data_IF_414868856831
#
_entry.id   IF_414868856831
#
_cell.length_a   1.000
_cell.length_b   1.000
_cell.length_c   1.000
_cell.angle_alpha   90.00
_cell.angle_beta   90.00
_cell.angle_gamma   90.00
#
_symmetry.space_group_name_H-M   'P 1'
#
loop_
_entity.id
_entity.type
_entity.pdbx_description
1 polymer ?
#
# COMPACT_ATOMS: atom_id res chain seq x y z
N UNK A 1 27.22 -44.49 22.83
CA UNK A 1 26.01 -44.19 22.36
C UNK A 1 26.11 -42.42 21.90
N UNK A 2 26.42 -41.85 20.88
CA UNK A 2 26.10 -40.74 20.33
C UNK A 2 24.74 -40.45 20.57
N UNK A 3 24.45 -38.96 20.81
CA UNK A 3 23.08 -38.93 21.12
C UNK A 3 23.22 -37.96 19.85
N UNK A 4 22.45 -37.75 18.37
CA UNK A 4 22.27 -37.15 17.44
C UNK A 4 21.86 -35.82 17.54
N UNK A 5 22.80 -34.58 17.33
CA UNK A 5 22.89 -33.02 17.62
C UNK A 5 21.21 -32.89 16.64
N UNK A 6 20.23 -32.45 16.89
CA UNK A 6 19.35 -32.15 16.66
C UNK A 6 19.89 -30.67 16.45
N UNK A 7 19.77 -30.32 14.85
CA UNK A 7 20.22 -28.76 14.23
C UNK A 7 18.55 -28.46 14.44
N UNK A 8 19.13 -26.99 14.77
CA UNK A 8 17.78 -26.17 15.04
C UNK A 8 17.34 -25.95 13.70
N UNK A 9 16.13 -26.14 13.08
CA UNK A 9 15.23 -25.80 11.95
C UNK A 9 14.40 -24.84 12.06
N UNK A 10 14.73 -23.62 13.09
CA UNK A 10 14.25 -22.57 13.13
C UNK A 10 15.00 -21.34 12.66
N UNK A 11 15.89 -21.51 11.73
CA UNK A 11 16.59 -20.75 10.98
C UNK A 11 15.52 -20.57 9.72
N UNK A 12 14.70 -20.87 8.57
CA UNK A 12 14.50 -21.23 7.73
C UNK A 12 13.16 -20.62 7.32
N UNK A 13 12.68 -20.06 8.93
CA UNK A 13 11.37 -19.67 8.48
C UNK A 13 11.69 -17.69 8.23
N UNK A 14 12.35 -17.45 8.86
CA UNK A 14 12.66 -15.72 9.02
C UNK A 14 12.97 -14.71 7.82
N UNK A 15 13.48 -14.94 6.53
CA UNK A 15 13.83 -14.84 5.35
C UNK A 15 12.71 -14.14 4.74
N UNK A 16 11.61 -14.86 4.49
CA UNK A 16 10.46 -14.89 4.05
C UNK A 16 9.54 -13.40 3.89
N UNK A 17 10.04 -12.98 5.25
CA UNK A 17 9.14 -11.88 5.89
C UNK A 17 9.40 -10.48 5.72
N UNK A 18 10.27 -10.36 4.78
CA UNK A 18 11.22 -9.17 5.03
C UNK A 18 10.90 -8.17 4.14
N UNK A 19 9.65 -6.81 4.20
CA UNK A 19 9.60 -5.55 3.42
C UNK A 19 11.25 -5.22 3.28
N UNK A 20 11.60 -4.58 2.16
CA UNK A 20 12.58 -3.63 2.21
C UNK A 20 12.45 -2.29 2.39
N UNK A 21 11.04 -1.86 2.14
CA UNK A 21 10.67 -0.61 2.68
C UNK A 21 10.54 -0.44 3.86
N UNK A 22 10.40 -1.33 4.75
CA UNK A 22 10.58 -1.52 6.48
C UNK A 22 11.51 -0.98 7.02
N UNK A 23 11.78 -0.10 7.52
CA UNK A 23 13.36 0.14 8.62
C UNK A 23 13.75 -0.91 9.52
N UNK A 24 14.85 -1.65 9.33
CA UNK A 24 14.89 -2.51 10.09
C UNK A 24 15.43 -2.01 11.66
N UNK A 25 15.35 -0.74 11.98
CA UNK A 25 15.18 -0.13 12.74
C UNK A 25 14.50 0.73 13.05
N UNK A 26 13.98 1.60 14.29
CA UNK A 26 13.02 2.24 14.89
C UNK A 26 13.36 3.56 13.86
N UNK A 27 12.94 4.46 13.17
CA UNK A 27 13.41 5.44 12.59
C UNK A 27 13.64 6.33 14.01
N UNK A 28 14.65 7.25 13.43
CA UNK A 28 14.97 8.27 15.01
C UNK A 28 13.52 9.67 15.05
N UNK A 29 13.33 9.93 16.00
CA UNK A 29 12.26 11.41 16.41
C UNK A 29 12.71 12.23 16.66
N UNK A 30 12.33 13.28 15.68
CA UNK A 30 11.17 13.33 14.74
C UNK A 30 12.16 13.36 13.65
N UNK A 31 11.51 12.43 12.24
CA UNK A 31 12.19 12.18 10.89
C UNK A 31 10.86 12.82 10.00
N UNK A 32 11.68 13.57 9.24
CA UNK A 32 10.49 14.49 8.17
C UNK A 32 11.22 14.02 6.74
N UNK A 33 9.72 13.57 5.70
CA UNK A 33 10.01 13.12 4.49
C UNK A 33 10.54 14.31 3.82
N UNK A 34 11.64 14.16 3.08
CA UNK A 34 11.81 15.09 2.08
C UNK A 34 11.11 15.51 0.96
N UNK A 35 10.40 14.17 0.51
CA UNK A 35 9.46 14.23 -0.58
C UNK A 35 8.65 14.72 -0.43
N UNK A 36 7.20 14.15 0.54
CA UNK A 36 6.17 14.77 0.82
C UNK A 36 6.14 15.77 1.98
N UNK A 37 6.80 15.54 2.79
CA UNK A 37 6.43 16.67 4.31
C UNK A 37 5.75 15.51 5.48
N UNK A 38 5.62 14.48 5.18
CA UNK A 38 4.98 13.55 6.23
C UNK A 38 6.38 13.43 7.46
N UNK A 39 6.01 13.20 8.55
CA UNK A 39 7.20 13.60 9.68
C UNK A 39 6.17 12.34 10.55
N UNK A 40 7.52 11.59 11.14
CA UNK A 40 7.48 10.29 11.89
C UNK A 40 7.54 10.71 13.37
N UNK A 41 6.32 10.60 14.35
CA UNK A 41 6.92 10.87 15.31
C UNK A 41 5.59 10.08 16.33
N UNK A 42 5.63 9.87 17.34
CA UNK A 42 4.97 8.69 18.43
C UNK A 42 5.07 7.33 17.75
N UNK A 43 5.90 6.94 17.27
CA UNK A 43 6.09 5.41 16.27
C UNK A 43 5.28 5.59 14.82
N UNK A 44 4.73 6.52 14.09
CA UNK A 44 4.13 6.60 12.81
C UNK A 44 4.33 7.66 12.13
N UNK A 45 3.92 7.45 10.29
CA UNK A 45 4.25 8.67 10.23
C UNK A 45 2.66 10.26 9.83
N UNK A 46 2.62 11.07 10.25
CA UNK A 46 1.54 11.89 10.33
C UNK A 46 1.92 13.01 9.75
N UNK A 47 0.97 13.77 9.26
CA UNK A 47 0.79 14.94 8.89
C UNK A 47 0.84 16.16 9.68
N UNK A 48 1.83 17.26 9.37
CA UNK A 48 1.89 17.96 10.76
C UNK A 48 2.80 18.90 10.44
N UNK A 49 3.42 20.02 11.00
CA UNK A 49 4.66 20.83 10.87
C UNK A 49 5.52 19.84 11.58
N UNK A 50 6.97 20.26 10.48
CA UNK A 50 8.17 19.36 11.28
C UNK A 50 9.38 20.39 11.86
N UNK A 51 9.70 19.91 13.25
CA UNK A 51 10.55 20.84 14.28
C UNK A 51 11.69 20.84 13.30
N UNK A 52 12.62 22.41 13.68
CA UNK A 52 13.18 22.79 12.72
C UNK A 52 15.16 21.99 12.53
N UNK A 53 14.75 20.57 13.89
CA UNK A 53 15.82 20.32 14.12
C UNK A 53 15.67 18.62 13.97
N UNK A 54 14.32 18.52 12.58
CA UNK A 54 14.15 16.85 12.19
C UNK A 54 15.01 16.01 11.87
N UNK A 55 15.58 14.96 11.64
CA UNK A 55 16.33 14.12 10.81
C UNK A 55 15.63 14.18 9.23
N UNK A 56 16.16 13.94 8.37
CA UNK A 56 15.53 14.10 7.10
C UNK A 56 15.67 12.30 6.48
N UNK A 57 14.86 12.35 6.22
CA UNK A 57 14.70 10.95 5.29
C UNK A 57 13.87 11.04 4.30
N UNK A 58 13.70 9.51 3.50
CA UNK A 58 12.36 9.18 2.30
C UNK A 58 11.76 8.72 3.16
N UNK A 59 10.04 8.92 3.36
CA UNK A 59 9.53 8.24 3.97
C UNK A 59 9.05 6.61 2.94
N UNK A 60 8.37 5.16 3.35
CA UNK A 60 8.22 3.89 2.62
C UNK A 60 7.94 4.51 1.50
N UNK A 61 6.69 5.09 1.44
CA UNK A 61 5.64 5.33 0.36
C UNK A 61 6.15 6.19 -0.91
N UNK A 62 7.26 7.38 -0.69
CA UNK A 62 7.44 8.09 -1.25
C UNK A 62 8.98 7.26 -2.06
N UNK A 63 9.86 6.17 -1.22
CA UNK A 63 10.61 5.05 -1.90
C UNK A 63 9.82 4.28 -3.28
N UNK A 64 8.45 3.65 -2.42
CA UNK A 64 8.16 2.90 -3.76
C UNK A 64 7.33 3.49 -4.73
N UNK A 65 7.23 4.86 -4.80
CA UNK A 65 6.65 6.30 -5.74
C UNK A 65 7.71 5.80 -6.94
N UNK A 66 8.79 6.31 -6.08
CA UNK A 66 10.43 6.82 -7.04
C UNK A 66 10.66 4.86 -7.34
N UNK A 67 10.76 3.85 -6.73
CA UNK A 67 10.74 2.89 -7.24
C UNK A 67 9.87 1.85 -8.28
N UNK A 68 8.23 2.35 -8.14
CA UNK A 68 8.08 2.40 -9.02
C UNK A 68 7.20 0.49 -8.56
N UNK A 69 7.03 0.12 -7.32
CA UNK A 69 7.22 -0.84 -6.59
C UNK A 69 6.01 -1.09 -5.58
N UNK A 70 4.80 -1.33 -5.86
CA UNK A 70 3.60 -1.08 -5.24
C UNK A 70 3.08 -2.28 -4.20
N UNK A 71 2.61 -1.94 -3.21
CA UNK A 71 2.32 -2.86 -2.30
C UNK A 71 0.75 -3.62 -2.75
N UNK A 72 -0.13 -2.76 -3.39
CA UNK A 72 -1.58 -2.51 -3.85
C UNK A 72 -1.63 -2.70 -5.58
N UNK A 73 -2.47 -3.76 -5.70
CA UNK A 73 -2.54 -3.60 -7.47
C UNK A 73 -4.18 -4.01 -7.25
N UNK A 74 -5.05 -3.25 -8.10
CA UNK A 74 -6.32 -3.11 -8.28
C UNK A 74 -6.84 -3.10 -9.72
N UNK A 75 -7.36 -4.34 -9.70
CA UNK A 75 -8.00 -4.79 -11.22
C UNK A 75 -9.28 -4.64 -11.61
N UNK A 76 -10.03 -3.44 -12.03
CA UNK A 76 -11.38 -3.13 -12.25
C UNK A 76 -11.69 -3.36 -13.74
N UNK A 77 -12.56 -4.07 -13.81
CA UNK A 77 -13.39 -4.77 -15.37
C UNK A 77 -14.87 -4.97 -15.76
N UNK A 78 -15.58 -5.04 -16.90
CA UNK A 78 -16.63 -5.10 -17.03
C UNK A 78 -17.49 -4.15 -17.66
N UNK A 79 -17.99 -4.38 -18.30
CA UNK A 79 -19.32 -3.13 -19.44
C UNK A 79 -20.08 -2.01 -18.56
N UNK A 80 -20.38 -2.52 -17.61
CA UNK A 80 -20.75 -1.31 -16.51
C UNK A 80 -19.67 0.06 -15.96
N UNK A 81 -18.19 -0.56 -15.61
CA UNK A 81 -17.27 0.06 -15.46
C UNK A 81 -17.06 0.81 -16.84
N UNK A 82 -16.91 0.58 -17.74
CA UNK A 82 -16.39 0.47 -18.77
C UNK A 82 -17.82 2.22 -19.24
N UNK A 83 -18.74 1.87 -19.08
CA UNK A 83 -19.53 3.08 -19.08
C UNK A 83 -19.92 3.93 -18.09
N UNK A 84 -19.43 3.67 -17.00
CA UNK A 84 -19.50 4.89 -15.75
C UNK A 84 -17.82 4.99 -15.12
N UNK A 85 -17.28 4.63 -16.13
CA UNK A 85 -15.59 4.91 -15.73
C UNK A 85 -15.20 6.20 -15.20
N UNK A 86 -15.74 7.38 -15.65
CA UNK A 86 -15.00 8.89 -14.80
C UNK A 86 -15.56 8.80 -13.37
N UNK A 87 -17.20 8.25 -13.42
CA UNK A 87 -17.96 8.53 -11.85
C UNK A 87 -17.19 7.14 -10.69
N UNK A 88 -16.64 5.71 -11.29
CA UNK A 88 -16.08 5.38 -10.92
C UNK A 88 -14.52 5.47 -10.45
N UNK A 89 -14.03 6.52 -11.18
CA UNK A 89 -12.68 6.58 -11.19
C UNK A 89 -12.58 7.86 -10.36
N UNK A 90 -14.05 8.55 -10.05
CA UNK A 90 -13.60 9.95 -9.32
C UNK A 90 -14.04 9.37 -7.91
N UNK A 91 -15.17 7.93 -7.57
CA UNK A 91 -14.73 7.00 -6.60
C UNK A 91 -13.66 6.69 -5.63
N UNK A 92 -12.81 6.46 -6.92
CA UNK A 92 -11.46 5.64 -6.51
C UNK A 92 -10.55 6.88 -5.81
N UNK A 93 -10.25 8.39 -6.68
CA UNK A 93 -9.33 8.78 -5.92
C UNK A 93 -10.58 9.42 -4.80
N UNK A 94 -11.56 9.73 -4.50
CA UNK A 94 -12.40 10.43 -3.02
C UNK A 94 -11.17 9.39 -1.75
N UNK A 95 -11.39 7.95 -2.18
CA UNK A 95 -11.36 7.03 -1.33
C UNK A 95 -9.91 7.19 -1.41
N UNK A 96 -9.01 7.57 -1.79
CA UNK A 96 -7.53 7.76 -1.66
C UNK A 96 -7.00 8.97 -1.25
N UNK A 97 -7.83 10.24 -1.62
CA UNK A 97 -7.38 11.46 -0.97
C UNK A 97 -7.95 11.23 0.68
N UNK A 98 -8.94 10.65 1.09
CA UNK A 98 -9.62 10.19 2.81
C UNK A 98 -8.56 9.60 3.11
N UNK A 99 -7.92 8.25 2.75
CA UNK A 99 -6.98 7.35 3.17
C UNK A 99 -5.76 8.30 3.56
N UNK A 100 -5.25 9.06 2.17
CA UNK A 100 -3.78 10.14 2.53
C UNK A 100 -3.91 10.86 3.62
N UNK A 101 -5.20 10.99 3.70
CA UNK A 101 -5.31 12.59 4.69
C UNK A 101 -4.98 12.03 6.03
N UNK A 102 -5.88 10.94 6.49
CA UNK A 102 -5.32 10.31 7.96
C UNK A 102 -3.64 8.92 7.52
N UNK A 103 -3.58 8.33 7.04
CA UNK A 103 -2.09 7.86 6.81
C UNK A 103 -1.24 8.05 5.51
N UNK A 104 -0.42 8.97 6.03
CA UNK A 104 0.62 9.66 4.92
C UNK A 104 0.82 8.17 3.62
N UNK A 105 1.40 7.24 4.21
CA UNK A 105 2.08 6.22 3.83
C UNK A 105 0.82 5.63 2.85
N UNK A 106 -0.85 5.88 2.74
CA UNK A 106 -1.44 5.32 1.75
C UNK A 106 -1.72 5.92 0.84
N UNK A 107 -1.01 5.99 -0.42
CA UNK A 107 -1.70 6.72 -1.61
C UNK A 107 -1.10 5.55 -3.32
N UNK A 108 -1.94 6.45 -4.03
CA UNK A 108 -1.95 6.05 -5.35
C UNK A 108 -0.03 6.08 -6.05
N UNK A 109 0.17 4.89 -6.28
CA UNK A 109 1.43 4.84 -7.47
C UNK A 109 0.72 5.41 -9.16
N UNK A 110 -0.08 4.29 -9.17
CA UNK A 110 -0.30 4.88 -10.69
C UNK A 110 -1.40 4.28 -11.27
N UNK A 111 -2.14 5.09 -12.58
CA UNK A 111 -3.23 4.06 -12.77
C UNK A 111 -3.06 3.94 -14.53
N UNK A 112 -3.58 2.78 -14.88
CA UNK A 112 -3.41 2.36 -16.01
C UNK A 112 -4.45 1.77 -16.93
N UNK A 113 -5.00 2.24 -18.14
CA UNK A 113 -5.39 1.93 -19.09
C UNK A 113 -5.35 0.59 -19.80
N UNK A 114 -5.91 -0.07 -20.05
CA UNK A 114 -5.84 -1.14 -20.99
C UNK A 114 -7.13 -1.90 -21.57
N UNK A 115 -6.86 -3.09 -22.31
CA UNK A 115 -8.16 -3.11 -23.17
C UNK A 115 -8.97 -3.78 -22.43
N UNK A 116 -8.95 -4.91 -20.90
CA UNK A 116 -9.41 -5.50 -20.00
C UNK A 116 -9.98 -4.54 -19.37
N UNK A 117 -9.43 -3.30 -18.84
CA UNK A 117 -9.95 -2.54 -17.84
C UNK A 117 -9.57 -1.40 -17.51
N UNK A 118 -8.82 -1.08 -16.18
CA UNK A 118 -7.67 -0.50 -15.31
C UNK A 118 -7.32 -1.07 -14.31
N UNK A 119 -6.43 -0.66 -14.30
CA UNK A 119 -5.26 -0.97 -13.13
C UNK A 119 -4.93 0.03 -12.38
N UNK A 120 -4.82 0.29 -10.98
CA UNK A 120 -4.52 0.89 -10.19
C UNK A 120 -3.86 0.20 -8.95
N UNK A 121 -2.24 1.47 -8.76
CA UNK A 121 -1.49 0.64 -8.00
C UNK A 121 -1.59 1.55 -6.74
N UNK A 122 -0.93 0.96 -5.84
CA UNK A 122 -0.71 1.98 -4.33
C UNK A 122 0.16 1.45 -3.78
N UNK A 123 0.64 2.14 -2.87
CA UNK A 123 1.81 2.16 -1.64
C UNK A 123 1.34 1.41 -0.32
N UNK A 124 0.43 1.42 -0.46
CA UNK A 124 -0.34 -0.03 1.00
C UNK A 124 -1.51 -0.71 0.33
N UNK A 125 -0.94 -1.44 1.28
CA UNK A 125 -2.38 -2.73 0.83
C UNK A 125 -3.86 -1.88 1.01
N UNK A 126 -4.09 -1.46 2.78
CA UNK A 126 -4.81 -0.65 3.17
C UNK A 126 -5.84 0.02 2.04
N UNK A 127 -5.41 1.20 1.70
CA UNK A 127 -6.63 2.14 0.50
C UNK A 127 -6.60 1.41 -0.64
N UNK A 128 -5.42 -0.04 -1.23
CA UNK A 128 -6.08 -0.92 -1.97
C UNK A 128 -7.20 -1.62 -1.39
N UNK A 129 -7.40 -2.21 -0.20
CA UNK A 129 -8.47 -3.28 0.01
C UNK A 129 -9.74 -2.25 0.11
N UNK A 130 -9.88 -0.94 0.47
CA UNK A 130 -10.59 -0.09 1.18
C UNK A 130 -11.13 0.51 -0.24
N UNK A 131 -10.50 0.68 -1.74
CA UNK A 131 -10.94 0.96 -2.51
C UNK A 131 -11.86 0.08 -3.10
N UNK A 132 -11.49 -1.55 -3.12
CA UNK A 132 -12.29 -2.72 -3.57
C UNK A 132 -13.29 -2.67 -2.55
N UNK A 133 -13.35 -2.52 -1.31
CA UNK A 133 -14.79 -2.33 -0.25
C UNK A 133 -15.78 -1.35 -0.91
N UNK A 134 -14.98 0.07 -1.45
CA UNK A 134 -15.80 1.14 -1.39
C UNK A 134 -16.93 0.62 -3.27
N UNK A 135 -16.13 0.39 -4.25
CA UNK A 135 -16.35 -0.41 -5.42
C UNK A 135 -17.61 -1.18 -4.74
N UNK A 136 -17.42 -2.22 -4.15
CA UNK A 136 -18.50 -3.12 -4.04
C UNK A 136 -19.56 -2.55 -3.17
N UNK A 137 -19.61 -1.43 -2.29
CA UNK A 137 -20.44 -1.22 -1.39
C UNK A 137 -21.13 -0.26 -2.39
N UNK A 138 -20.61 0.61 -3.37
CA UNK A 138 -21.47 1.69 -4.09
C UNK A 138 -22.11 1.49 -5.36
N UNK A 139 -21.44 0.17 -6.01
CA UNK A 139 -21.81 -0.04 -7.00
C UNK A 139 -21.72 -1.54 -7.50
N UNK A 140 -22.27 -2.50 -6.30
CA UNK A 140 -21.87 -3.81 -5.93
C UNK A 140 -21.10 -4.69 -7.01
N UNK A 141 -21.69 -5.34 -8.24
CA UNK A 141 -20.39 -6.19 -8.46
C UNK A 141 -20.10 -7.12 -8.22
N UNK A 142 -18.37 -8.14 -8.55
CA UNK A 142 -18.14 -8.96 -8.57
C UNK A 142 -16.57 -8.51 -7.39
N UNK A 143 -16.15 -8.74 -6.35
CA UNK A 143 -15.36 -7.77 -5.17
C UNK A 143 -14.76 -9.42 -5.15
N UNK A 144 -13.30 -9.33 -5.72
CA UNK A 144 -12.30 -10.15 -4.18
C UNK A 144 -11.16 -9.59 -4.25
N UNK A 145 -10.26 -10.36 -3.19
CA UNK A 145 -8.92 -10.20 -3.09
C UNK A 145 -8.36 -11.15 -2.55
N UNK A 146 -6.95 -11.19 -2.90
CA UNK A 146 -5.88 -11.86 -2.55
C UNK A 146 -4.25 -11.10 -1.92
N UNK A 147 -4.51 -11.75 -0.73
CA UNK A 147 -2.67 -11.19 0.07
C UNK A 147 -1.77 -11.99 -0.68
N UNK A 148 -1.11 -11.71 -0.84
CA UNK A 148 0.61 -11.86 -1.19
C UNK A 148 1.44 -13.09 -0.27
N UNK A 149 2.23 -13.07 -0.17
CA UNK A 149 3.38 -13.93 0.38
C UNK A 149 3.54 -12.59 1.66
N UNK A 150 3.29 -13.20 3.01
CA UNK A 150 3.49 -12.65 4.09
C UNK A 150 2.39 -11.00 5.06
N UNK A 151 1.59 -11.15 3.53
CA UNK A 151 0.43 -10.26 3.50
C UNK A 151 1.11 -8.75 3.72
N UNK A 152 2.44 -8.72 2.71
CA UNK A 152 2.88 -7.51 2.51
C UNK A 152 2.56 -7.24 1.18
N UNK A 153 1.71 -7.58 0.17
CA UNK A 153 1.08 -6.86 -1.13
C UNK A 153 -0.42 -7.55 -1.02
N UNK A 154 -1.13 -7.03 -1.89
CA UNK A 154 -2.39 -7.33 -2.12
C UNK A 154 -2.96 -7.29 -3.72
N UNK A 155 -3.55 -8.18 -3.87
CA UNK A 155 -4.57 -8.15 -5.60
C UNK A 155 -5.72 -7.92 -5.16
N UNK A 156 -6.35 -6.69 -5.85
CA UNK A 156 -7.33 -6.45 -5.74
C UNK A 156 -8.51 -6.84 -6.76
N UNK A 157 -9.30 -7.33 -7.24
CA UNK A 157 -10.38 -7.78 -8.44
C UNK A 157 -11.68 -7.26 -8.43
N UNK A 158 -12.47 -5.97 -8.82
CA UNK A 158 -13.66 -5.95 -9.13
C UNK A 158 -14.49 -5.96 -10.61
N UNK A 159 -15.32 -6.38 -10.59
CA UNK A 159 -16.27 -6.42 -12.05
C UNK A 159 -17.36 -5.91 -12.18
N UNK A 160 -17.73 -5.43 -13.00
CA UNK A 160 -19.48 -5.06 -12.88
C UNK A 160 -19.50 -4.70 -14.89
#
# INVERSE_FOLDING_TARGET
>A
MKRPSYGRKDRLIKEKRHDVYRARRKWPEPTVCTECGAVFVGGRWVWGKAPKEANLAVCPACRRIADNYPAGYIQIRGAFFKEHREEILGLIRNVETLEKAEHPLERSVSMTDGEAGTSVTTTGIHVARRIGEALARSYKGEFSFQYGESQMSITVHWTR
#
